data_IF_767139615218
#
_entry.id   IF_767139615218
#
_cell.length_a   1.000
_cell.length_b   1.000
_cell.length_c   1.000
_cell.angle_alpha   90.00
_cell.angle_beta   90.00
_cell.angle_gamma   90.00
#
_symmetry.space_group_name_H-M   'P 1'
#
loop_
_entity.id
_entity.type
_entity.pdbx_description
1 polymer ?
#
# COMPACT_ATOMS: atom_id res chain seq x y z
N UNK A 1 -4.13 16.13 49.68
CA UNK A 1 -5.06 15.53 48.79
C UNK A 1 -4.88 15.02 47.87
N UNK A 2 -4.41 13.42 47.34
CA UNK A 2 -4.65 13.02 46.40
C UNK A 2 -5.76 12.28 45.69
N UNK A 3 -5.91 13.35 43.91
CA UNK A 3 -6.90 12.81 43.58
C UNK A 3 -7.17 11.68 43.19
N UNK A 4 -7.81 10.57 43.40
CA UNK A 4 -7.72 9.52 42.91
C UNK A 4 -8.51 9.71 41.61
N UNK A 5 -7.99 9.82 40.11
CA UNK A 5 -8.46 9.58 39.17
C UNK A 5 -8.81 7.94 38.98
N UNK A 6 -9.95 8.01 39.24
CA UNK A 6 -10.59 6.05 38.54
C UNK A 6 -10.21 5.97 37.25
N UNK A 7 -10.17 4.68 36.95
CA UNK A 7 -9.92 4.33 35.65
C UNK A 7 -10.86 4.47 34.13
N UNK A 8 -12.41 4.81 34.80
CA UNK A 8 -12.97 5.23 34.08
C UNK A 8 -13.14 6.74 33.24
N UNK A 9 -12.80 7.80 34.21
CA UNK A 9 -13.08 9.17 33.73
C UNK A 9 -11.23 8.89 32.97
N UNK A 10 -10.21 8.32 33.74
CA UNK A 10 -8.87 7.91 32.64
C UNK A 10 -9.44 7.73 31.60
N UNK A 11 -10.00 7.01 31.15
CA UNK A 11 -10.05 6.51 29.91
C UNK A 11 -11.04 7.78 29.15
N UNK A 12 -11.99 8.06 29.48
CA UNK A 12 -13.05 8.77 28.83
C UNK A 12 -12.19 10.00 28.44
N UNK A 13 -10.81 10.55 29.28
CA UNK A 13 -10.25 11.85 29.32
C UNK A 13 -9.84 11.01 27.97
N UNK A 14 -9.13 10.33 27.86
CA UNK A 14 -8.27 10.20 26.68
C UNK A 14 -9.21 9.66 25.25
N UNK A 15 -10.10 8.81 25.53
CA UNK A 15 -10.74 8.85 24.14
C UNK A 15 -11.58 10.25 23.81
N UNK A 16 -11.91 11.41 24.57
CA UNK A 16 -12.34 12.86 24.56
C UNK A 16 -10.64 13.37 23.70
N UNK A 17 -9.71 13.15 23.88
CA UNK A 17 -8.13 13.27 23.98
C UNK A 17 -7.78 13.18 22.32
N UNK A 18 -8.28 11.60 22.11
CA UNK A 18 -8.31 11.27 20.68
C UNK A 18 -9.15 11.77 19.53
N UNK A 19 -10.40 12.08 20.29
CA UNK A 19 -11.18 12.69 19.42
C UNK A 19 -11.05 14.02 18.98
N UNK A 20 -10.21 15.23 19.74
CA UNK A 20 -9.42 15.97 19.33
C UNK A 20 -8.45 15.95 18.78
N UNK A 21 -8.00 14.61 17.56
CA UNK A 21 -6.74 14.70 16.98
C UNK A 21 -5.82 14.87 18.31
N UNK A 22 -5.20 15.17 19.69
CA UNK A 22 -4.29 14.85 20.28
C UNK A 22 -3.45 13.23 20.33
N UNK A 23 -2.67 13.04 19.44
CA UNK A 23 -1.86 11.94 19.63
C UNK A 23 -0.76 11.64 20.73
N UNK A 24 -0.28 12.98 21.28
CA UNK A 24 0.86 12.81 21.40
C UNK A 24 0.59 13.49 23.39
N UNK A 25 1.41 11.92 24.27
CA UNK A 25 1.51 12.35 25.57
C UNK A 25 2.33 13.48 25.92
N UNK A 26 2.47 14.41 26.55
CA UNK A 26 3.59 15.54 26.87
C UNK A 26 3.70 15.17 28.00
N UNK A 27 4.88 15.26 28.78
CA UNK A 27 5.21 14.63 30.04
C UNK A 27 6.10 16.42 30.38
N UNK A 28 5.71 16.31 31.74
CA UNK A 28 6.37 18.08 32.71
C UNK A 28 7.60 18.39 32.58
N UNK A 29 8.35 16.90 32.01
CA UNK A 29 9.85 17.27 31.64
C UNK A 29 10.05 17.00 30.81
N UNK A 30 11.04 17.63 29.91
CA UNK A 30 11.51 17.10 28.39
C UNK A 30 12.76 15.90 28.82
N UNK A 31 12.50 14.64 27.76
CA UNK A 31 13.06 13.64 27.61
C UNK A 31 13.83 13.84 26.55
N UNK A 32 15.12 13.53 26.91
CA UNK A 32 16.74 13.76 26.31
C UNK A 32 16.02 12.22 25.73
N UNK A 33 16.18 11.86 24.16
CA UNK A 33 15.98 10.75 23.72
C UNK A 33 17.15 10.03 22.99
N UNK A 34 17.72 10.89 22.64
CA UNK A 34 19.24 10.59 22.76
C UNK A 34 20.21 10.16 23.58
N UNK A 35 19.36 9.94 25.20
CA UNK A 35 20.14 9.30 26.34
C UNK A 35 19.53 7.93 26.64
N UNK A 36 18.67 8.04 26.47
CA UNK A 36 17.87 6.76 26.76
C UNK A 36 18.19 5.23 26.93
N UNK A 37 19.25 5.16 27.57
CA UNK A 37 19.02 3.63 27.74
C UNK A 37 18.37 3.05 28.44
N UNK A 38 17.74 1.89 27.66
CA UNK A 38 16.58 1.13 28.04
C UNK A 38 17.01 0.70 29.02
N UNK A 39 17.11 0.43 30.42
CA UNK A 39 17.32 -0.29 31.56
C UNK A 39 15.49 -1.63 31.58
N UNK A 40 15.72 -2.06 30.97
CA UNK A 40 14.85 -3.28 31.11
C UNK A 40 14.79 -3.73 32.51
N UNK A 41 14.49 -3.28 33.56
CA UNK A 41 13.91 -4.22 34.68
C UNK A 41 13.04 -4.69 35.16
N UNK A 42 11.92 -5.08 34.65
CA UNK A 42 10.71 -5.53 34.95
C UNK A 42 11.51 -7.04 35.29
N UNK A 43 11.41 -7.61 36.42
CA UNK A 43 11.53 -9.28 37.32
C UNK A 43 10.19 -9.60 37.53
N UNK A 44 10.42 -10.05 36.13
CA UNK A 44 9.46 -11.87 35.92
C UNK A 44 10.45 -12.82 36.31
N UNK A 45 9.80 -13.63 37.29
CA UNK A 45 10.18 -15.27 37.52
C UNK A 45 10.07 -15.74 36.40
N UNK A 46 11.22 -16.53 35.87
CA UNK A 46 10.53 -17.52 34.46
C UNK A 46 11.03 -18.73 34.97
N UNK A 47 10.05 -19.44 35.20
CA UNK A 47 9.71 -20.56 35.31
C UNK A 47 10.32 -21.34 33.83
N UNK A 48 10.79 -22.17 34.44
CA UNK A 48 12.00 -23.36 33.54
C UNK A 48 11.20 -23.90 32.36
N UNK A 49 10.65 -23.41 31.16
CA UNK A 49 10.11 -24.37 30.06
C UNK A 49 11.89 -24.58 28.90
N UNK A 50 11.75 -25.37 28.49
CA UNK A 50 12.90 -26.43 28.25
C UNK A 50 12.75 -25.69 26.62
N UNK A 51 14.33 -25.51 26.53
CA UNK A 51 14.50 -24.89 25.29
C UNK A 51 14.70 -26.37 24.14
N UNK A 52 13.52 -26.51 23.60
CA UNK A 52 14.00 -26.60 21.92
C UNK A 52 14.11 -25.90 21.39
N UNK A 53 15.52 -25.16 20.27
CA UNK A 53 15.69 -24.32 19.31
C UNK A 53 14.72 -25.10 18.21
N UNK A 54 13.63 -24.29 17.94
CA UNK A 54 13.10 -24.43 16.51
C UNK A 54 13.61 -23.64 16.27
N UNK A 55 14.76 -24.07 15.22
CA UNK A 55 15.29 -23.08 14.35
C UNK A 55 14.27 -22.82 13.06
N UNK A 56 13.71 -21.41 13.22
CA UNK A 56 13.03 -20.92 12.04
C UNK A 56 14.05 -20.18 11.06
N UNK A 57 14.50 -21.45 10.58
CA UNK A 57 15.27 -20.47 9.00
C UNK A 57 14.30 -19.67 8.45
N UNK A 58 14.29 -18.53 8.66
CA UNK A 58 13.76 -17.93 8.06
C UNK A 58 14.57 -17.96 5.93
N UNK A 59 13.76 -18.83 6.08
CA UNK A 59 14.58 -19.33 4.14
C UNK A 59 13.97 -17.95 3.10
N UNK A 60 14.20 -16.83 3.11
CA UNK A 60 13.81 -15.54 2.15
C UNK A 60 14.07 -16.65 0.77
N UNK A 61 13.20 -16.75 -0.09
CA UNK A 61 13.01 -17.74 -0.74
C UNK A 61 14.04 -17.13 -2.13
N UNK A 62 14.31 -17.79 -2.88
CA UNK A 62 15.29 -17.70 -3.77
C UNK A 62 15.00 -16.73 -4.95
N UNK A 63 15.39 -15.52 -5.75
CA UNK A 63 15.04 -14.99 -6.52
C UNK A 63 14.28 -15.89 -7.40
N UNK A 64 14.74 -16.97 -7.71
CA UNK A 64 14.01 -18.09 -8.60
C UNK A 64 12.98 -18.83 -8.46
N UNK A 65 12.40 -19.00 -7.16
CA UNK A 65 11.39 -19.93 -6.21
C UNK A 65 10.56 -18.65 -6.51
N UNK A 66 10.97 -17.60 -6.21
CA UNK A 66 9.72 -15.95 -7.00
C UNK A 66 9.32 -16.07 -7.94
N UNK A 67 9.97 -15.85 -8.94
CA UNK A 67 9.72 -16.22 -10.50
C UNK A 67 8.81 -17.62 -10.86
N UNK A 68 9.71 -18.60 -10.30
CA UNK A 68 8.72 -19.57 -10.54
C UNK A 68 7.11 -19.84 -10.50
N UNK A 69 7.22 -19.52 -8.88
CA UNK A 69 5.62 -19.03 -8.24
C UNK A 69 4.66 -17.88 -8.76
N UNK A 70 5.52 -17.05 -9.63
CA UNK A 70 5.29 -15.63 -10.57
C UNK A 70 4.69 -16.27 -11.72
N UNK A 71 5.34 -17.51 -12.54
CA UNK A 71 4.79 -17.86 -14.04
C UNK A 71 3.50 -18.14 -14.02
N UNK A 72 2.67 -18.06 -13.87
CA UNK A 72 0.69 -18.10 -13.72
C UNK A 72 0.37 -17.72 -15.42
N UNK A 73 -0.39 -18.17 -15.93
CA UNK A 73 -0.85 -18.04 -17.69
C UNK A 73 -1.66 -17.23 -17.52
N UNK A 74 -2.47 -16.92 -16.50
CA UNK A 74 -4.03 -16.08 -16.62
C UNK A 74 -3.94 -15.55 -15.27
N UNK A 75 -5.05 -14.53 -15.35
CA UNK A 75 -5.31 -13.82 -14.03
C UNK A 75 -6.03 -14.56 -12.61
N UNK A 76 -6.28 -15.88 -12.99
CA UNK A 76 -6.89 -16.53 -12.24
C UNK A 76 -5.91 -17.02 -11.26
N UNK A 77 -5.03 -17.84 -12.09
CA UNK A 77 -3.71 -18.86 -11.37
C UNK A 77 -2.63 -17.78 -11.01
N UNK A 78 -2.55 -16.16 -11.24
CA UNK A 78 -1.66 -15.45 -10.77
C UNK A 78 -2.27 -14.91 -9.05
N UNK A 79 -3.65 -14.95 -9.46
CA UNK A 79 -4.29 -14.84 -7.80
C UNK A 79 -4.06 -15.74 -6.81
N UNK A 80 -4.52 -17.10 -7.45
CA UNK A 80 -4.17 -18.19 -6.29
C UNK A 80 -2.74 -18.27 -6.58
N UNK A 81 -1.29 -17.99 -7.04
CA UNK A 81 -0.48 -18.02 -6.68
C UNK A 81 0.26 -17.17 -5.74
N UNK A 82 -0.32 -15.75 -5.42
CA UNK A 82 -0.22 -14.90 -4.68
C UNK A 82 -0.97 -15.29 -3.66
N UNK A 83 -2.05 -15.82 -3.42
CA UNK A 83 -2.80 -16.01 -2.30
C UNK A 83 -2.02 -17.46 -1.30
N UNK A 84 -1.25 -17.98 -2.15
CA UNK A 84 -0.48 -19.49 -1.81
C UNK A 84 0.75 -18.88 -1.45
N UNK A 85 1.33 -17.94 -1.64
CA UNK A 85 3.13 -17.66 -1.71
C UNK A 85 3.09 -17.68 -0.15
N UNK A 86 3.84 -18.53 0.18
CA UNK A 86 4.43 -18.83 1.80
C UNK A 86 5.31 -17.65 2.34
N UNK A 87 5.92 -17.31 2.21
CA UNK A 87 7.57 -16.38 2.37
C UNK A 87 7.12 -14.56 2.41
N UNK A 88 5.51 -14.53 2.73
CA UNK A 88 5.26 -12.97 2.88
C UNK A 88 4.55 -12.88 4.15
N UNK A 89 5.18 -12.74 5.00
CA UNK A 89 3.88 -12.88 6.65
C UNK A 89 2.71 -11.48 6.31
N UNK A 90 3.14 -10.83 5.10
CA UNK A 90 2.15 -10.09 5.60
C UNK A 90 0.66 -10.64 5.22
N UNK A 91 0.48 -11.82 4.31
CA UNK A 91 -0.23 -12.75 4.62
C UNK A 91 -1.49 -12.97 5.58
N UNK A 92 -0.33 -13.43 6.89
CA UNK A 92 -1.37 -14.28 8.17
C UNK A 92 -1.86 -12.58 9.01
N UNK A 93 -1.63 -11.60 8.89
CA UNK A 93 -1.88 -10.12 9.61
C UNK A 93 -3.04 -9.78 9.07
N UNK A 94 -3.19 -10.01 7.20
CA UNK A 94 -4.43 -9.46 6.85
C UNK A 94 -5.73 -10.49 6.40
N UNK A 95 -6.99 -9.90 6.10
CA UNK A 95 -7.99 -10.44 5.76
C UNK A 95 -8.16 -11.34 4.75
N UNK A 96 -8.14 -10.39 4.05
CA UNK A 96 -8.14 -10.67 2.51
C UNK A 96 -7.03 -9.99 1.77
N UNK A 97 -6.88 -11.14 0.93
CA UNK A 97 -5.67 -11.00 -0.40
C UNK A 97 -6.49 -9.95 -1.68
N UNK A 98 -5.84 -8.60 -1.58
CA UNK A 98 -6.48 -7.69 -2.41
C UNK A 98 -6.19 -8.08 -3.76
N UNK A 99 -6.60 -8.18 -4.55
CA UNK A 99 -5.66 -8.34 -5.86
C UNK A 99 -6.39 -7.49 -6.99
N UNK A 100 -7.32 -7.24 -7.74
CA UNK A 100 -7.33 -6.18 -8.60
C UNK A 100 -9.09 -5.63 -8.27
N UNK A 101 -9.36 -4.54 -9.22
CA UNK A 101 -10.63 -4.00 -9.56
C UNK A 101 -10.64 -3.36 -11.23
N UNK A 102 -11.37 -3.52 -11.46
CA UNK A 102 -11.58 -2.79 -12.99
C UNK A 102 -11.67 -3.92 -14.10
N UNK A 103 -11.64 -3.31 -15.20
CA UNK A 103 -11.46 -4.49 -16.39
C UNK A 103 -10.37 -4.75 -17.17
N UNK A 104 -9.78 -6.26 -17.09
CA UNK A 104 -9.02 -6.99 -17.03
C UNK A 104 -8.44 -6.50 -18.62
N UNK A 105 -9.10 -6.04 -19.73
CA UNK A 105 -9.40 -5.65 -21.30
C UNK A 105 -8.35 -3.87 -21.21
N UNK A 106 -8.37 -3.34 -19.99
CA UNK A 106 -8.29 -1.64 -20.15
C UNK A 106 -6.85 -1.42 -20.13
N UNK A 107 -6.70 -0.44 -21.24
CA UNK A 107 -5.74 0.34 -21.76
C UNK A 107 -4.88 0.97 -20.84
N UNK A 108 -5.36 0.86 -19.23
CA UNK A 108 -4.68 1.86 -18.14
C UNK A 108 -4.85 0.53 -17.37
N UNK A 109 -3.28 0.83 -16.99
CA UNK A 109 -3.04 -0.03 -14.70
C UNK A 109 -2.40 0.87 -13.84
N UNK A 110 -3.32 1.45 -13.52
CA UNK A 110 -2.94 1.75 -12.22
C UNK A 110 -2.70 0.82 -11.02
N UNK A 111 -1.92 1.49 -10.40
CA UNK A 111 -0.65 0.43 -9.27
C UNK A 111 -0.66 1.28 -8.46
N UNK A 112 -1.16 1.23 -7.01
CA UNK A 112 -1.50 1.70 -5.73
C UNK A 112 0.11 1.06 -4.97
N UNK A 113 0.19 1.53 -3.59
CA UNK A 113 0.93 0.61 -2.44
C UNK A 113 0.54 -0.70 -1.82
N UNK A 114 -0.28 -0.29 -0.99
CA UNK A 114 -1.02 -1.56 -0.23
C UNK A 114 -2.31 -1.22 -0.33
N UNK A 115 -3.01 -2.02 0.26
CA UNK A 115 -4.59 -2.26 0.98
C UNK A 115 -4.65 -1.39 2.00
N UNK A 116 -5.30 -0.10 2.13
CA UNK A 116 -5.78 0.42 3.86
C UNK A 116 -6.69 -1.21 4.37
N UNK A 117 -7.63 -0.31 5.70
CA UNK A 117 -8.30 -1.21 5.93
C UNK A 117 -9.68 -1.44 5.61
N UNK A 118 -10.28 -0.44 4.80
CA UNK A 118 -11.40 -0.54 4.07
C UNK A 118 -11.14 -1.90 2.96
N UNK A 119 -9.61 -1.99 2.43
CA UNK A 119 -9.73 -3.00 1.33
C UNK A 119 -9.50 -4.17 1.62
N UNK A 120 -9.16 -4.13 3.05
CA UNK A 120 -8.55 -5.56 3.65
C UNK A 120 -9.70 -6.32 3.91
N UNK A 121 -10.60 -5.42 4.24
CA UNK A 121 -11.83 -6.02 5.00
C UNK A 121 -12.63 -6.29 3.44
N UNK A 122 -13.48 -5.97 2.14
CA UNK A 122 -13.85 -5.77 0.97
C UNK A 122 -13.26 -6.44 0.48
N UNK A 123 -11.64 -7.04 0.32
CA UNK A 123 -11.22 -7.50 -0.48
C UNK A 123 -11.19 -7.07 -2.30
N UNK A 124 -11.00 -5.30 -2.41
CA UNK A 124 -11.17 -4.79 -3.51
C UNK A 124 -9.96 -3.54 -3.09
N UNK A 125 -9.19 -3.64 -4.52
CA UNK A 125 -8.32 -2.44 -4.32
C UNK A 125 -8.77 -0.88 -4.31
N UNK A 126 -9.09 0.19 -3.08
CA UNK A 126 -8.92 1.46 -3.89
C UNK A 126 -10.61 1.58 -3.52
N UNK A 127 -11.01 1.08 -2.45
CA UNK A 127 -12.67 1.14 -2.02
C UNK A 127 -12.61 2.11 -0.97
N UNK A 128 -12.08 2.75 0.45
CA UNK A 128 -12.11 3.88 0.89
C UNK A 128 -12.36 5.02 0.50
N UNK A 129 -11.82 5.87 1.38
CA UNK A 129 -11.88 7.35 0.94
C UNK A 129 -10.91 8.18 -0.39
N UNK A 130 -10.13 7.45 -0.05
CA UNK A 130 -8.77 7.60 -1.39
C UNK A 130 -8.85 6.94 -2.38
N UNK A 131 -9.99 5.58 -2.50
CA UNK A 131 -10.60 4.94 -3.89
C UNK A 131 -11.51 5.95 -4.07
N UNK A 132 -12.35 6.44 -3.53
CA UNK A 132 -13.50 7.04 -3.89
C UNK A 132 -13.34 8.77 -5.02
N UNK A 133 -12.10 9.10 -4.01
CA UNK A 133 -11.45 10.12 -4.67
C UNK A 133 -10.98 10.27 -6.13
N UNK A 134 -10.04 8.52 -6.09
CA UNK A 134 -9.76 8.14 -7.60
C UNK A 134 -10.46 8.21 -8.86
N UNK A 135 -11.59 7.94 -8.05
CA UNK A 135 -12.62 7.36 -9.03
C UNK A 135 -13.37 8.94 -9.37
N UNK A 136 -13.33 9.64 -8.87
CA UNK A 136 -13.52 11.17 -9.35
C UNK A 136 -12.43 11.88 -9.93
N UNK A 137 -11.43 11.32 -9.66
CA UNK A 137 -10.15 12.08 -10.36
C UNK A 137 -10.19 11.37 -11.80
N UNK A 138 -10.93 10.15 -11.88
CA UNK A 138 -10.73 9.24 -13.18
C UNK A 138 -11.77 9.88 -14.13
N UNK A 139 -13.05 10.11 -13.31
CA UNK A 139 -14.49 10.06 -14.06
C UNK A 139 -14.08 11.59 -14.29
N UNK A 140 -13.35 12.48 -14.06
CA UNK A 140 -13.26 14.05 -14.24
C UNK A 140 -12.10 13.96 -15.55
N UNK A 141 -11.34 12.96 -16.32
CA UNK A 141 -11.04 12.80 -17.43
C UNK A 141 -11.72 11.98 -18.67
N UNK A 142 -12.92 11.19 -17.89
CA UNK A 142 -13.45 10.28 -18.96
C UNK A 142 -13.60 8.83 -18.51
N UNK A 143 -12.35 8.52 -17.39
CA UNK A 143 -12.34 6.74 -17.04
C UNK A 143 -12.75 6.60 -16.31
N UNK A 144 -13.06 5.29 -16.24
CA UNK A 144 -14.13 4.61 -14.90
C UNK A 144 -13.52 3.33 -14.65
N UNK A 145 -13.35 2.51 -13.68
CA UNK A 145 -13.07 1.33 -13.20
C UNK A 145 -14.62 0.47 -13.66
N UNK A 146 -16.07 0.79 -13.58
CA UNK A 146 -16.95 0.64 -14.38
C UNK A 146 -17.28 0.78 -15.70
N UNK A 147 -16.42 1.27 -16.53
CA UNK A 147 -16.60 1.10 -17.73
C UNK A 147 -16.49 -0.16 -18.42
N UNK A 148 -17.40 -0.11 -19.27
CA UNK A 148 -17.77 -1.42 -20.16
C UNK A 148 -16.63 -1.32 -21.37
N UNK A 149 -16.69 0.05 -22.18
CA UNK A 149 -15.38 0.05 -22.88
C UNK A 149 -13.97 0.36 -22.34
N UNK A 150 -13.25 -0.52 -23.38
CA UNK A 150 -12.27 -0.44 -22.75
C UNK A 150 -10.99 0.46 -22.96
N UNK A 151 -11.45 1.47 -23.87
CA UNK A 151 -10.74 2.91 -24.50
C UNK A 151 -10.92 3.70 -22.93
N UNK A 152 -12.31 3.35 -22.09
CA UNK A 152 -12.18 4.52 -20.90
C UNK A 152 -12.41 3.98 -19.64
N UNK A 153 -12.04 2.02 -19.58
CA UNK A 153 -12.11 1.33 -18.35
C UNK A 153 -10.60 1.83 -17.49
N UNK A 154 -10.50 1.22 -16.62
CA UNK A 154 -8.87 1.10 -16.01
C UNK A 154 -9.00 -0.08 -15.09
N UNK A 155 -7.69 -1.05 -14.77
CA UNK A 155 -7.59 -1.62 -14.58
C UNK A 155 -6.80 -1.20 -12.96
N UNK A 156 -6.89 -1.61 -11.33
CA UNK A 156 -6.56 -0.94 -10.60
C UNK A 156 -5.59 -2.28 -9.74
N UNK A 157 -4.90 -2.14 -9.30
CA UNK A 157 -4.34 -3.49 -8.57
C UNK A 157 -2.97 -2.51 -7.49
N UNK A 158 -2.07 -3.29 -6.52
CA UNK A 158 -1.37 -2.60 -5.45
C UNK A 158 -0.21 -3.42 -5.90
N UNK A 159 0.71 -2.58 -5.74
CA UNK A 159 2.40 -3.58 -5.58
C UNK A 159 2.23 -4.89 -4.38
N UNK A 160 1.62 -4.13 -3.40
CA UNK A 160 0.97 -5.15 -1.81
C UNK A 160 0.07 -5.94 -2.15
N UNK A 161 -0.32 -6.89 -2.44
CA UNK A 161 -1.70 -7.50 -1.73
C UNK A 161 -2.11 -7.81 -0.52
N UNK A 162 -1.19 -7.82 0.59
CA UNK A 162 -1.86 -7.46 2.07
C UNK A 162 -1.90 -6.36 1.68
N UNK A 163 -2.31 -6.27 3.44
CA UNK A 163 -2.50 -4.72 4.23
C UNK A 163 -1.58 -5.19 5.40
N UNK A 164 -0.27 -3.81 5.27
CA UNK A 164 0.74 -3.75 6.18
C UNK A 164 0.48 -3.63 7.77
N UNK A 165 0.41 -4.42 8.90
CA UNK A 165 -0.09 -4.11 10.45
C UNK A 165 0.25 -2.53 10.12
N UNK A 166 -1.44 -1.95 11.26
CA UNK A 166 -1.09 -0.77 11.39
C UNK A 166 -0.94 0.31 10.26
N UNK A 167 -1.22 -0.37 8.77
CA UNK A 167 -0.45 0.97 7.91
C UNK A 167 0.50 1.13 7.75
N UNK A 168 1.35 0.60 8.03
CA UNK A 168 2.90 0.99 7.89
C UNK A 168 3.53 0.66 6.31
N UNK A 169 4.43 1.77 5.61
CA UNK A 169 4.86 1.50 4.69
C UNK A 169 5.55 -0.26 4.29
N UNK A 170 5.46 -0.43 3.33
CA UNK A 170 6.14 -2.20 3.21
C UNK A 170 7.76 -2.11 3.04
N UNK A 171 8.61 -2.75 3.71
CA UNK A 171 9.41 -3.08 3.76
C UNK A 171 10.48 -3.33 2.32
N UNK A 172 11.76 -3.11 2.17
CA UNK A 172 12.58 -3.53 1.04
C UNK A 172 11.94 -4.78 0.42
N UNK A 173 12.15 -6.38 1.34
CA UNK A 173 12.12 -7.12 1.24
C UNK A 173 10.71 -7.09 0.65
N UNK A 174 9.82 -7.15 1.39
CA UNK A 174 8.08 -7.36 0.95
C UNK A 174 8.10 -6.96 -0.44
N UNK A 175 8.81 -5.42 -0.68
CA UNK A 175 8.48 -5.37 -2.25
C UNK A 175 9.23 -6.00 -2.91
N UNK A 176 10.19 -6.17 -2.81
CA UNK A 176 11.59 -7.44 -4.08
C UNK A 176 10.40 -8.29 -4.27
N UNK A 177 10.26 -9.34 -2.75
CA UNK A 177 8.74 -10.49 -3.11
C UNK A 177 8.21 -10.26 -4.10
N UNK A 178 7.70 -9.09 -4.06
CA UNK A 178 6.30 -8.97 -4.91
C UNK A 178 6.25 -8.55 -6.50
N UNK A 179 7.58 -7.43 -6.61
CA UNK A 179 7.92 -7.16 -7.88
C UNK A 179 7.68 -8.45 -8.87
N UNK A 180 7.96 -9.42 -8.83
CA UNK A 180 8.21 -10.40 -10.00
C UNK A 180 6.78 -10.71 -10.36
N UNK A 181 5.54 -11.09 -9.41
CA UNK A 181 4.29 -11.08 -9.21
C UNK A 181 3.35 -9.82 -10.21
N UNK A 182 4.31 -8.75 -9.88
CA UNK A 182 3.31 -7.22 -9.80
C UNK A 182 4.03 -7.43 -11.31
N UNK A 183 5.06 -7.60 -12.21
CA UNK A 183 5.36 -7.54 -13.89
C UNK A 183 4.43 -8.57 -14.20
N UNK A 184 4.40 -10.07 -13.86
CA UNK A 184 3.55 -10.78 -14.16
C UNK A 184 1.92 -10.02 -14.35
N UNK A 185 1.53 -9.69 -13.46
CA UNK A 185 0.17 -9.15 -13.69
C UNK A 185 0.11 -7.98 -14.93
N UNK A 186 0.90 -6.95 -14.50
CA UNK A 186 1.91 -6.37 -16.05
C UNK A 186 1.21 -6.96 -17.14
N UNK A 187 2.15 -8.01 -17.54
CA UNK A 187 2.04 -8.47 -18.61
C UNK A 187 0.56 -9.30 -19.20
N UNK A 188 -0.10 -9.84 -17.69
CA UNK A 188 -1.09 -10.35 -18.42
C UNK A 188 -2.02 -9.33 -18.19
N UNK A 189 -2.43 -8.00 -17.95
CA UNK A 189 -3.46 -7.35 -18.30
C UNK A 189 -3.10 -6.66 -19.44
N UNK A 190 -1.25 -6.61 -20.45
CA UNK A 190 -1.05 -6.03 -21.19
C UNK A 190 -1.52 -4.56 -21.94
N UNK A 191 -1.71 -3.75 -20.58
CA UNK A 191 -1.65 -2.17 -20.64
C UNK A 191 -1.03 -1.35 -21.77
N UNK A 192 -1.71 -0.07 -22.25
CA UNK A 192 -0.76 0.56 -22.76
C UNK A 192 0.29 1.67 -21.98
N UNK A 193 -0.25 2.01 -20.67
CA UNK A 193 -0.27 2.50 -20.22
C UNK A 193 0.01 2.44 -18.19
N UNK A 194 0.68 2.58 -17.43
CA UNK A 194 0.76 2.43 -16.17
C UNK A 194 0.89 3.61 -15.63
N UNK A 195 0.07 3.76 -14.18
CA UNK A 195 -0.10 5.19 -13.57
C UNK A 195 0.47 3.91 -11.67
N UNK A 196 1.59 5.13 -11.52
CA UNK A 196 2.05 4.94 -10.48
C UNK A 196 1.99 6.04 -9.34
N UNK A 197 0.93 5.73 -8.61
CA UNK A 197 0.89 6.03 -7.84
C UNK A 197 1.12 6.30 -6.37
N UNK A 198 1.89 7.38 -6.01
CA UNK A 198 2.85 7.41 -4.56
C UNK A 198 4.12 7.30 -4.42
N UNK A 199 4.92 6.82 -3.55
CA UNK A 199 6.20 6.30 -3.56
C UNK A 199 6.57 5.16 -4.17
N UNK A 200 5.79 4.45 -2.65
CA UNK A 200 5.97 2.86 -3.06
C UNK A 200 5.61 2.37 -4.47
N UNK A 201 4.68 2.27 -5.06
CA UNK A 201 4.49 2.16 -6.64
C UNK A 201 5.67 2.73 -7.67
N UNK A 202 6.30 3.84 -7.64
CA UNK A 202 7.19 4.56 -8.21
C UNK A 202 8.36 3.55 -8.02
N UNK A 203 8.80 3.47 -6.54
CA UNK A 203 9.83 2.74 -6.28
C UNK A 203 10.23 1.26 -6.57
N UNK A 204 8.54 0.47 -6.92
CA UNK A 204 8.70 -1.07 -7.66
C UNK A 204 8.82 -0.97 -8.90
N UNK A 205 8.13 0.27 -9.71
CA UNK A 205 8.21 0.36 -11.10
C UNK A 205 9.62 0.98 -11.68
N UNK A 206 9.91 2.24 -11.37
CA UNK A 206 11.04 3.20 -11.66
C UNK A 206 12.26 3.30 -10.87
N UNK A 207 12.07 2.51 -9.76
CA UNK A 207 13.42 2.44 -8.54
C UNK A 207 13.40 3.76 -8.08
N UNK A 208 12.68 4.97 -8.51
CA UNK A 208 12.32 6.10 -7.63
C UNK A 208 11.32 6.64 -6.71
N UNK A 209 12.07 7.15 -5.45
CA UNK A 209 11.22 8.14 -4.97
C UNK A 209 11.03 9.56 -4.83
N UNK A 210 10.15 9.98 -4.14
CA UNK A 210 10.45 11.92 -3.82
C UNK A 210 9.34 11.84 -4.97
N UNK A 211 8.09 11.43 -4.96
CA UNK A 211 6.66 11.67 -5.27
C UNK A 211 6.43 13.53 -5.93
N UNK A 212 6.61 13.97 -4.82
CA UNK A 212 6.84 15.56 -5.03
C UNK A 212 7.04 16.14 -6.37
N UNK A 213 8.47 15.48 -6.36
CA UNK A 213 9.61 15.71 -7.37
C UNK A 213 9.27 14.98 -8.74
N UNK A 214 8.89 13.76 -8.70
CA UNK A 214 9.08 12.98 -9.80
C UNK A 214 7.42 12.91 -10.85
N UNK A 215 6.24 12.95 -9.58
CA UNK A 215 4.78 13.64 -10.52
C UNK A 215 4.80 14.61 -11.59
N UNK A 216 3.67 13.67 -12.72
CA UNK A 216 4.07 14.11 -13.74
C UNK A 216 5.12 14.04 -15.25
N UNK A 217 6.18 13.51 -14.81
CA UNK A 217 7.30 13.35 -15.39
C UNK A 217 6.92 11.71 -15.88
N UNK A 218 6.69 11.44 -17.39
CA UNK A 218 6.67 10.32 -17.86
C UNK A 218 7.76 9.74 -18.08
N UNK A 219 8.02 8.15 -17.24
CA UNK A 219 8.79 7.37 -17.20
C UNK A 219 8.98 6.12 -17.92
N UNK A 220 9.64 5.05 -18.16
CA UNK A 220 9.47 3.85 -18.35
C UNK A 220 9.67 2.59 -17.25
N UNK A 221 8.75 1.58 -17.66
CA UNK A 221 9.13 0.21 -17.00
C UNK A 221 8.67 -0.94 -17.50
N UNK A 222 9.14 -1.55 -17.57
CA UNK A 222 8.58 -3.17 -18.76
C UNK A 222 8.32 -2.77 -19.54
N UNK A 223 8.96 -1.99 -20.83
CA UNK A 223 8.82 -1.63 -22.10
C UNK A 223 7.39 -0.78 -21.83
N UNK A 224 6.85 -0.22 -21.32
CA UNK A 224 4.91 0.61 -21.03
C UNK A 224 5.63 1.80 -20.39
N UNK A 225 5.26 3.48 -20.96
CA UNK A 225 4.89 4.47 -20.37
C UNK A 225 4.30 4.49 -19.19
N UNK A 226 5.30 5.01 -18.23
CA UNK A 226 4.44 5.26 -16.29
C UNK A 226 4.39 6.58 -16.31
N UNK A 227 3.51 7.00 -15.58
CA UNK A 227 3.43 8.37 -15.03
C UNK A 227 2.90 8.34 -13.65
N UNK A 228 4.37 9.09 -13.11
CA UNK A 228 4.08 9.05 -11.72
C UNK A 228 3.15 9.82 -11.15
N UNK A 229 2.32 9.77 -10.16
CA UNK A 229 1.10 10.58 -9.45
C UNK A 229 1.25 10.42 -7.89
N UNK A 230 0.55 11.61 -7.54
CA UNK A 230 0.58 11.77 -6.26
C UNK A 230 -0.75 10.79 -5.98
N UNK A 231 -0.78 10.10 -4.93
CA UNK A 231 -1.38 9.32 -4.25
C UNK A 231 -2.61 9.66 -3.67
N UNK A 232 -3.88 9.62 -3.77
CA UNK A 232 -5.28 9.96 -3.20
C UNK A 232 -5.58 9.91 -1.93
N UNK A 233 -4.69 9.77 -1.31
CA UNK A 233 -4.34 9.90 0.28
C UNK A 233 -3.62 10.96 0.67
N UNK A 234 -2.57 11.41 0.12
CA UNK A 234 -1.97 12.37 0.03
C UNK A 234 -2.63 13.53 -0.19
N UNK A 235 -3.46 13.52 -1.03
CA UNK A 235 -4.29 14.90 -1.72
C UNK A 235 -5.78 15.02 -0.64
N UNK A 236 -5.93 14.18 0.24
CA UNK A 236 -6.99 14.08 1.19
C UNK A 236 -6.61 15.30 2.00
N UNK A 237 -5.33 14.49 2.81
CA UNK A 237 -4.27 15.58 3.61
C UNK A 237 -4.06 17.21 3.68
N UNK A 238 -3.77 16.88 1.97
CA UNK A 238 -3.32 18.13 1.17
C UNK A 238 -4.01 18.53 0.38
N UNK A 239 -5.06 19.24 0.21
CA UNK A 239 -5.98 19.47 -0.48
C UNK A 239 -5.12 20.17 -1.71
N UNK A 240 -4.60 21.44 -1.79
CA UNK A 240 -3.86 22.16 -2.73
C UNK A 240 -3.37 21.33 -3.36
N UNK A 241 -3.03 20.16 -3.09
CA UNK A 241 -1.96 19.82 -4.23
C UNK A 241 -2.72 18.59 -5.54
N UNK A 242 -4.07 18.73 -5.33
CA UNK A 242 -4.95 18.43 -5.92
C UNK A 242 -4.77 19.29 -7.48
N UNK A 243 -4.37 20.42 -7.16
CA UNK A 243 -4.05 21.27 -8.51
C UNK A 243 -2.55 20.71 -9.56
N UNK A 244 -1.67 20.35 -8.99
CA UNK A 244 -0.92 19.17 -9.36
C UNK A 244 -1.50 18.42 -10.04
N UNK A 245 -2.25 17.16 -9.21
CA UNK A 245 -2.74 16.06 -9.96
C UNK A 245 -3.66 16.16 -10.62
N UNK A 246 -4.24 17.38 -10.77
CA UNK A 246 -4.91 17.97 -12.02
C UNK A 246 -3.98 17.77 -13.44
N UNK A 247 -3.22 18.26 -13.25
CA UNK A 247 -2.09 18.52 -14.55
C UNK A 247 -1.36 17.23 -15.06
N UNK A 248 -1.56 16.23 -13.74
CA UNK A 248 -1.34 14.95 -14.08
C UNK A 248 -2.14 14.25 -15.13
N UNK A 249 -3.47 14.32 -14.55
CA UNK A 249 -5.10 13.56 -14.84
C UNK A 249 -5.06 13.92 -16.65
N UNK A 250 -4.46 15.42 -16.79
CA UNK A 250 -4.71 15.93 -18.48
C UNK A 250 -3.53 15.46 -18.81
N UNK A 251 -2.50 15.32 -18.26
CA UNK A 251 -1.21 14.55 -19.41
C UNK A 251 -1.44 13.23 -19.60
N UNK A 252 -2.22 12.67 -18.54
CA UNK A 252 -2.79 11.07 -18.77
C UNK A 252 -3.87 10.87 -19.63
N UNK A 253 -4.75 12.17 -20.03
CA UNK A 253 -6.02 12.01 -20.45
C UNK A 253 -5.35 12.06 -22.35
N UNK A 254 -4.28 12.96 -22.44
CA UNK A 254 -3.51 13.27 -23.62
C UNK A 254 -3.16 12.06 -24.41
N UNK A 255 -2.22 11.03 -23.58
CA UNK A 255 -1.20 9.87 -23.70
C UNK A 255 -2.23 9.45 -23.83
N UNK A 256 -3.77 8.83 -23.41
CA UNK A 256 -4.81 8.10 -23.72
C UNK A 256 -5.31 8.10 -25.29
N UNK A 257 -5.86 9.35 -25.03
CA UNK A 257 -7.03 9.60 -26.24
C UNK A 257 -6.58 10.18 -27.39
N UNK A 258 -5.05 10.45 -27.74
CA UNK A 258 -4.21 10.64 -28.71
C UNK A 258 -3.64 9.85 -29.51
#
# INVERSE_FOLDING_TARGET
MESVFDLKSAKALLEWHAELGISEAISERPINRFESKVEANLGLKTSELKDNPVNIIADNPTDQEVMETANAKNLSELKAAIENFPHCDLKYGARNAVFSAGSPSAKIMIIGEAPGREEDFQGEPFVGRAGQLLDKMLFSIGLSRGARDAEKSVYITNVMPWRPPENREPTQDEIDMMVPFLKRHIELVNPNVLVAMGNISCQSLIGRRGITKIRGIWAEAFGLPVLPMLHPAYLLRNPVAKREAWFDLLSLREKVFT
#
